data_IF_500082277201
#
_entry.id   IF_500082277201
#
_cell.length_a   1.000
_cell.length_b   1.000
_cell.length_c   1.000
_cell.angle_alpha   90.00
_cell.angle_beta   90.00
_cell.angle_gamma   90.00
#
_symmetry.space_group_name_H-M   'P 1'
#
loop_
_entity.id
_entity.type
_entity.pdbx_description
1 polymer ?
#
# COMPACT_ATOMS: atom_id res chain seq x y z
N UNK A 1 -15.71 -17.80 10.95
CA UNK A 1 -16.10 -16.93 8.99
C UNK A 1 -14.96 -15.85 9.26
N UNK A 2 -15.31 -15.07 10.33
CA UNK A 2 -14.72 -13.73 10.37
C UNK A 2 -13.02 -13.50 10.64
N UNK A 3 -12.58 -14.29 11.65
CA UNK A 3 -11.18 -14.98 11.36
C UNK A 3 -10.31 -15.33 10.02
N UNK A 4 -11.21 -15.95 9.05
CA UNK A 4 -10.47 -16.13 7.91
C UNK A 4 -10.66 -15.08 6.97
N UNK A 5 -11.82 -14.42 6.91
CA UNK A 5 -12.00 -12.92 6.32
C UNK A 5 -10.70 -12.09 6.42
N UNK A 6 -10.60 -11.69 7.94
CA UNK A 6 -9.43 -10.97 8.42
C UNK A 6 -7.62 -11.50 7.89
N UNK A 7 -7.72 -12.86 8.10
CA UNK A 7 -6.48 -13.14 7.53
C UNK A 7 -6.26 -13.17 6.39
N UNK A 8 -7.38 -13.11 5.06
CA UNK A 8 -7.10 -13.28 3.83
C UNK A 8 -6.82 -11.63 3.60
N UNK A 9 -7.61 -10.68 4.19
CA UNK A 9 -7.02 -8.99 4.62
C UNK A 9 -5.79 -8.65 4.81
N UNK A 10 -5.05 -9.40 5.28
CA UNK A 10 -3.85 -9.49 5.98
C UNK A 10 -3.13 -9.89 4.86
N UNK A 11 -3.19 -10.73 4.05
CA UNK A 11 -2.87 -11.09 3.76
C UNK A 11 -2.58 -10.38 1.82
N UNK A 12 -3.72 -10.07 1.71
CA UNK A 12 -3.93 -8.81 0.65
C UNK A 12 -3.10 -7.78 0.62
N UNK A 13 -3.05 -7.07 1.82
CA UNK A 13 -2.40 -6.10 2.17
C UNK A 13 -0.79 -6.53 2.22
N UNK A 14 -0.27 -7.43 2.81
CA UNK A 14 0.87 -7.85 2.71
C UNK A 14 1.35 -8.06 1.39
N UNK A 15 0.54 -8.38 0.76
CA UNK A 15 1.01 -8.71 -1.11
C UNK A 15 1.30 -7.22 -1.94
N UNK A 16 -0.04 -6.39 -0.95
CA UNK A 16 0.12 -4.67 -1.81
C UNK A 16 1.57 -4.41 -1.58
N UNK A 17 1.67 -4.46 -0.04
CA UNK A 17 2.88 -3.76 0.64
C UNK A 17 3.99 -4.08 -0.07
N UNK A 18 4.19 -5.26 -0.49
CA UNK A 18 5.44 -5.88 -1.70
C UNK A 18 5.27 -5.39 -2.70
N UNK A 19 3.82 -5.34 -3.36
CA UNK A 19 4.44 -4.71 -4.73
C UNK A 19 4.49 -2.98 -4.50
N UNK A 20 4.21 -2.39 -3.09
CA UNK A 20 4.26 -1.16 -3.46
C UNK A 20 6.27 -0.69 -3.30
N UNK A 21 6.51 -1.45 -2.79
CA UNK A 21 8.55 -1.51 -2.78
C UNK A 21 9.18 -1.51 -3.76
N UNK A 22 8.29 -3.07 -4.91
CA UNK A 22 8.79 -3.28 -6.48
C UNK A 22 8.59 -2.01 -6.56
N UNK A 23 7.24 -1.49 -7.16
CA UNK A 23 6.88 -0.36 -7.80
C UNK A 23 7.89 0.98 -7.15
N UNK A 24 8.06 1.66 -6.42
CA UNK A 24 8.74 2.55 -6.03
C UNK A 24 10.40 2.17 -6.31
N UNK A 25 11.10 0.66 -6.25
CA UNK A 25 12.41 0.42 -6.80
C UNK A 25 12.18 0.70 -8.60
N UNK A 26 10.95 0.35 -8.88
CA UNK A 26 11.58 0.48 -10.41
C UNK A 26 10.99 1.91 -11.02
N UNK A 27 10.74 2.67 -10.00
CA UNK A 27 10.50 4.42 -10.61
C UNK A 27 11.80 5.45 -10.17
N UNK A 28 12.34 4.32 -8.93
CA UNK A 28 13.70 5.14 -8.42
C UNK A 28 14.86 4.85 -9.83
N UNK A 29 14.82 3.55 -10.07
CA UNK A 29 15.50 2.68 -11.03
C UNK A 29 15.58 2.45 -12.52
N UNK A 30 15.41 3.71 -12.87
CA UNK A 30 15.45 3.58 -14.46
C UNK A 30 16.15 2.93 -15.20
N UNK A 31 15.33 2.46 -15.58
CA UNK A 31 15.85 1.01 -16.74
C UNK A 31 17.29 1.42 -17.88
N UNK A 32 18.72 1.17 -17.02
CA UNK A 32 19.81 1.52 -17.77
C UNK A 32 20.60 2.93 -16.74
N UNK A 33 19.82 2.94 -15.64
CA UNK A 33 20.58 4.44 -14.93
C UNK A 33 21.18 3.70 -13.85
N UNK A 34 22.36 3.93 -13.21
CA UNK A 34 22.86 3.82 -12.03
C UNK A 34 22.20 4.13 -10.42
N UNK A 35 22.03 3.20 -10.00
CA UNK A 35 21.16 3.02 -8.89
C UNK A 35 22.42 4.11 -7.81
N UNK A 36 21.90 5.47 -7.50
CA UNK A 36 23.03 6.29 -6.74
C UNK A 36 22.37 5.97 -5.08
N UNK A 37 23.10 6.40 -4.44
CA UNK A 37 23.25 6.19 -2.97
C UNK A 37 21.86 6.98 -2.85
N UNK A 38 21.18 7.86 -3.53
CA UNK A 38 19.95 8.71 -2.89
C UNK A 38 18.82 7.69 -3.40
N UNK A 39 19.19 7.12 -4.44
CA UNK A 39 18.24 5.95 -4.50
C UNK A 39 18.12 4.62 -3.66
N UNK A 40 18.77 4.53 -3.04
CA UNK A 40 18.77 3.10 -2.12
C UNK A 40 18.64 3.77 -0.65
N UNK A 41 18.56 4.84 -0.14
CA UNK A 41 18.40 5.90 0.90
C UNK A 41 16.74 5.84 1.17
N UNK A 42 15.76 6.67 -0.56
CA UNK A 42 14.92 6.44 -0.42
C UNK A 42 14.19 5.01 -0.38
N UNK A 43 14.91 3.84 -0.98
CA UNK A 43 14.06 2.39 -0.88
C UNK A 43 14.32 2.44 0.61
N UNK A 44 15.54 2.39 1.58
CA UNK A 44 15.62 2.27 2.38
C UNK A 44 14.53 2.62 3.31
N UNK A 45 14.11 4.33 3.53
CA UNK A 45 13.26 4.84 3.92
C UNK A 45 12.05 3.99 3.99
N UNK A 46 11.71 3.77 2.42
CA UNK A 46 9.38 3.42 1.68
C UNK A 46 9.82 2.43 2.58
N UNK A 47 11.14 0.76 2.69
CA UNK A 47 10.84 0.08 4.01
C UNK A 47 10.69 0.24 5.05
N UNK A 48 11.35 1.29 5.39
CA UNK A 48 10.85 1.55 7.03
C UNK A 48 9.71 2.50 7.18
N UNK A 49 8.94 2.74 6.05
CA UNK A 49 8.05 3.66 6.41
C UNK A 49 6.56 2.70 6.04
N UNK A 50 6.96 1.50 5.91
CA UNK A 50 5.76 0.90 6.01
C UNK A 50 6.05 -0.45 6.73
N UNK A 51 7.60 -0.56 7.58
CA UNK A 51 7.30 -1.27 8.87
C UNK A 51 7.19 -0.25 9.91
N UNK A 52 6.51 0.88 9.70
CA UNK A 52 6.46 2.15 10.98
C UNK A 52 4.82 2.49 10.07
N UNK A 53 3.88 3.40 11.09
CA UNK A 53 2.35 4.04 10.64
C UNK A 53 2.74 4.66 9.82
N UNK A 54 4.23 4.96 9.48
CA UNK A 54 4.07 6.07 7.91
C UNK A 54 4.12 5.73 6.87
N UNK A 55 3.48 4.72 6.30
CA UNK A 55 2.94 4.40 4.95
C UNK A 55 1.56 4.83 4.26
N UNK A 56 0.84 5.53 5.15
CA UNK A 56 -0.25 6.45 4.94
C UNK A 56 -0.11 7.90 4.47
N UNK A 57 1.51 8.22 4.52
CA UNK A 57 2.52 9.58 4.40
C UNK A 57 2.64 9.40 2.68
N UNK A 58 3.29 7.71 2.74
CA UNK A 58 3.59 7.05 1.58
C UNK A 58 2.69 7.24 0.60
N UNK A 59 1.53 6.81 0.51
CA UNK A 59 0.22 6.87 -0.11
C UNK A 59 -0.14 7.61 -0.31
N UNK A 60 -0.19 8.85 0.71
CA UNK A 60 -0.52 10.54 -0.04
C UNK A 60 0.05 11.03 -1.19
N UNK A 61 1.55 10.93 -1.42
CA UNK A 61 2.15 10.75 -2.42
C UNK A 61 1.82 10.31 -3.89
N UNK A 62 0.88 9.68 -3.88
CA UNK A 62 0.01 8.99 -5.07
C UNK A 62 -1.23 9.80 -5.73
N UNK A 63 -1.38 10.89 -4.44
CA UNK A 63 -3.00 11.52 -5.16
C UNK A 63 -2.44 12.09 -6.16
N UNK A 64 -0.57 12.32 -6.53
CA UNK A 64 -0.66 13.75 -7.32
C UNK A 64 -0.60 12.70 -8.70
N UNK A 65 -0.59 11.84 -8.88
CA UNK A 65 -1.00 10.97 -10.16
C UNK A 65 -2.37 9.86 -10.39
N UNK A 66 -2.88 10.42 -8.85
CA UNK A 66 -4.76 9.45 -9.07
C UNK A 66 -5.50 9.95 -8.02
N UNK A 67 -6.87 9.75 -8.56
CA UNK A 67 -7.75 10.29 -7.39
C UNK A 67 -7.35 10.26 -6.32
N UNK A 68 -7.91 11.41 -5.39
CA UNK A 68 -7.74 10.60 -3.76
C UNK A 68 -8.48 9.84 -3.53
N UNK A 69 -9.69 9.33 -3.87
CA UNK A 69 -10.59 8.43 -3.40
C UNK A 69 -9.74 7.37 -3.16
N UNK A 70 -9.18 6.69 -4.27
CA UNK A 70 -8.48 5.67 -4.81
C UNK A 70 -7.65 5.06 -3.40
N UNK A 71 -6.74 6.66 -3.18
CA UNK A 71 -5.72 6.67 -2.06
C UNK A 71 -6.25 6.13 -0.95
N UNK A 72 -7.45 6.77 -0.68
CA UNK A 72 -7.93 6.95 0.76
C UNK A 72 -8.53 5.67 1.14
N UNK A 73 -9.50 4.92 0.16
CA UNK A 73 -9.80 3.61 0.11
C UNK A 73 -8.35 2.56 0.21
N UNK A 74 -7.01 2.45 -0.15
CA UNK A 74 -6.06 2.15 0.15
C UNK A 74 -5.76 2.35 1.95
N UNK A 75 -5.55 3.11 2.17
CA UNK A 75 -5.85 4.03 3.48
C UNK A 75 -6.49 3.38 4.63
N UNK A 76 -7.81 2.84 3.93
CA UNK A 76 -9.10 2.68 5.20
C UNK A 76 -8.54 0.97 5.42
N UNK A 77 -8.30 0.25 4.14
CA UNK A 77 -7.76 -1.30 4.38
C UNK A 77 -6.52 -1.34 5.30
N UNK A 78 -6.05 -0.24 5.04
CA UNK A 78 -4.69 -0.33 6.20
C UNK A 78 -5.36 -0.23 7.69
N UNK A 79 -6.03 0.81 7.76
CA UNK A 79 -6.57 0.75 9.21
C UNK A 79 -6.79 -0.31 9.56
N UNK A 80 -8.13 -0.88 8.73
CA UNK A 80 -8.51 -2.36 8.92
C UNK A 80 -7.35 -3.68 9.22
N UNK A 81 -6.35 -3.77 8.72
CA UNK A 81 -5.16 -4.38 8.70
C UNK A 81 -4.63 -4.57 9.94
N UNK A 82 -4.27 -2.67 9.87
CA UNK A 82 -3.97 -2.50 11.70
C UNK A 82 -4.54 -2.59 12.60
N UNK A 83 -5.76 -2.40 12.70
CA UNK A 83 -6.32 -2.85 13.75
C UNK A 83 -6.76 -4.59 13.84
N UNK A 84 -6.74 -5.37 13.02
CA UNK A 84 -6.69 -6.89 12.75
C UNK A 84 -5.18 -7.13 13.50
N UNK A 85 -4.27 -6.87 12.99
CA UNK A 85 -3.06 -7.37 13.82
C UNK A 85 -2.33 -6.55 14.72
N UNK A 86 -3.09 -5.38 15.37
CA UNK A 86 -3.17 -5.74 16.94
C UNK A 86 -3.90 -6.03 17.95
N UNK A 87 -4.65 -7.07 17.10
CA UNK A 87 -5.54 -7.53 18.28
C UNK A 87 -6.90 -7.01 18.68
N UNK A 88 -7.46 -6.30 17.33
CA UNK A 88 -8.63 -5.79 17.44
C UNK A 88 -9.10 -4.45 18.90
N UNK A 89 -7.44 -4.07 19.72
CA UNK A 89 -7.98 -3.16 20.59
C UNK A 89 -8.61 -1.81 20.62
N UNK A 90 -8.25 -1.17 19.13
CA UNK A 90 -8.34 0.22 19.17
C UNK A 90 -10.07 0.16 18.42
N UNK A 91 -10.61 1.25 18.26
CA UNK A 91 -12.01 1.01 17.97
C UNK A 91 -11.78 0.72 16.87
N UNK A 92 -13.07 0.05 16.17
CA UNK A 92 -13.44 -0.92 15.24
C UNK A 92 -13.46 -0.01 14.10
N UNK A 93 -12.26 -0.02 13.58
CA UNK A 93 -12.71 0.64 11.35
C UNK A 93 -13.49 -0.20 10.89
N UNK A 94 -14.43 1.05 9.82
CA UNK A 94 -15.10 0.48 8.64
C UNK A 94 -14.77 -0.98 8.35
N UNK A 95 -15.57 -2.19 8.55
CA UNK A 95 -15.24 -3.14 8.48
C UNK A 95 -15.30 -3.77 6.54
N UNK A 96 -13.82 -4.87 6.64
CA UNK A 96 -13.48 -4.76 4.91
C UNK A 96 -13.42 -6.13 4.67
N UNK A 97 -14.36 -6.51 3.90
CA UNK A 97 -14.74 -7.89 3.06
C UNK A 97 -13.43 -8.12 2.16
N UNK A 98 -12.85 -9.34 2.35
CA UNK A 98 -11.77 -9.81 1.01
C UNK A 98 -11.52 -9.50 -0.14
N UNK A 99 -12.94 -9.25 -0.54
CA UNK A 99 -13.56 -9.01 -1.79
C UNK A 99 -13.22 -7.41 -2.07
N UNK A 100 -13.86 -6.73 -1.09
CA UNK A 100 -13.76 -5.25 -1.06
C UNK A 100 -11.63 -4.78 -1.26
N UNK A 101 -11.45 -5.44 -0.26
CA UNK A 101 -10.00 -5.57 -0.47
C UNK A 101 -9.04 -5.56 -1.35
N UNK A 102 -9.75 -6.80 -2.21
CA UNK A 102 -8.70 -7.08 -3.24
C UNK A 102 -9.18 -6.13 -4.68
N UNK A 103 -10.85 -5.73 -4.74
CA UNK A 103 -11.15 -4.64 -5.65
C UNK A 103 -10.51 -3.69 -5.72
N UNK A 104 -10.27 -2.96 -4.41
CA UNK A 104 -9.50 -1.82 -3.96
C UNK A 104 -8.37 -1.53 -3.86
N UNK A 105 -7.27 -2.32 -3.53
CA UNK A 105 -6.63 -2.82 -4.23
C UNK A 105 -5.67 -2.85 -5.18
N UNK A 106 -6.15 -3.25 -6.04
CA UNK A 106 -6.02 -3.98 -7.48
C UNK A 106 -6.56 -2.64 -8.69
N UNK A 107 -7.66 -1.74 -8.05
CA UNK A 107 -8.03 -0.42 -8.26
C UNK A 107 -6.67 0.57 -8.18
N UNK A 108 -6.40 0.43 -6.90
CA UNK A 108 -4.49 1.15 -6.76
C UNK A 108 -3.66 1.06 -7.91
N UNK A 109 -3.38 -0.30 -7.84
CA UNK A 109 -2.41 -0.90 -8.82
C UNK A 109 -2.66 -0.74 -10.04
N UNK A 110 -3.67 -0.89 -10.87
CA UNK A 110 -4.12 -0.33 -12.19
C UNK A 110 -4.10 1.22 -12.49
N UNK A 111 -4.73 1.89 -11.27
CA UNK A 111 -4.38 3.54 -11.96
C UNK A 111 -2.51 3.70 -11.62
N UNK A 112 -2.22 3.01 -11.01
CA UNK A 112 -0.66 3.29 -10.88
C UNK A 112 0.17 3.18 -12.40
N UNK A 113 -0.20 2.07 -12.68
CA UNK A 113 0.00 1.33 -14.19
C UNK A 113 0.04 2.56 -15.28
N UNK A 114 -1.71 2.91 -15.33
CA UNK A 114 -2.55 3.91 -16.10
C UNK A 114 -1.44 5.11 -16.08
N UNK A 115 -1.17 5.86 -15.10
CA UNK A 115 -0.27 6.80 -14.69
C UNK A 115 1.14 7.03 -15.02
N UNK A 116 1.69 5.75 -15.43
CA UNK A 116 3.16 5.29 -15.88
C UNK A 116 2.97 5.27 -17.00
N UNK A 117 2.35 4.54 -17.74
CA UNK A 117 2.04 4.33 -19.11
C UNK A 117 1.27 5.82 -20.08
N UNK A 118 0.75 6.78 -19.52
CA UNK A 118 0.65 8.07 -20.14
C UNK A 118 1.88 9.29 -20.18
#
# INVERSE_FOLDING_TARGET
MEELDDLVVLALFAGFEAWLIQEISEMLCAKGEPVTAFSQEVLAYARSALQRESLAKLLDVYKTIMPAKTVDQAKEIKRYRDWVAHGKRKPRPLAITPKEAYERLNEFITQTQKAKGA
#
